data_IF_157144717228
#
_entry.id   IF_157144717228
#
_cell.length_a   1.000
_cell.length_b   1.000
_cell.length_c   1.000
_cell.angle_alpha   90.00
_cell.angle_beta   90.00
_cell.angle_gamma   90.00
#
_symmetry.space_group_name_H-M   'P 1'
#
loop_
_entity.id
_entity.type
_entity.pdbx_description
1 polymer ?
#
# COMPACT_ATOMS: atom_id res chain seq x y z
N UNK A 1 -6.96 -14.82 10.99
CA UNK A 1 -5.72 -14.01 10.06
C UNK A 1 -5.47 -13.43 8.59
N UNK A 2 -5.74 -12.17 8.41
CA UNK A 2 -5.40 -11.54 7.15
C UNK A 2 -3.79 -12.02 6.87
N UNK A 3 -3.97 -12.86 6.03
CA UNK A 3 -2.08 -12.60 5.67
C UNK A 3 -1.70 -12.15 4.40
N UNK A 4 -2.55 -11.09 3.91
CA UNK A 4 -2.15 -10.21 2.54
C UNK A 4 -2.19 -8.77 3.03
N UNK A 5 -2.28 -8.26 4.24
CA UNK A 5 -2.52 -7.06 4.55
C UNK A 5 -1.33 -6.33 5.14
N UNK A 6 -0.52 -5.50 4.13
CA UNK A 6 0.69 -4.93 4.63
C UNK A 6 0.33 -3.49 5.13
N UNK A 7 1.43 -3.18 5.74
CA UNK A 7 1.31 -1.60 6.13
C UNK A 7 1.90 -1.01 5.19
N UNK A 8 1.99 0.49 5.16
CA UNK A 8 2.53 1.59 4.48
C UNK A 8 4.61 1.24 4.32
N UNK A 9 4.89 1.30 5.17
CA UNK A 9 6.41 0.93 5.63
C UNK A 9 6.58 -0.23 4.85
N UNK A 10 5.68 -1.55 4.92
CA UNK A 10 6.00 -2.48 4.59
C UNK A 10 6.23 -3.02 3.11
N UNK A 11 4.84 -2.05 2.25
CA UNK A 11 4.87 -1.57 0.87
C UNK A 11 6.13 -0.89 0.29
N UNK A 12 6.54 0.04 1.21
CA UNK A 12 7.71 0.72 1.27
C UNK A 12 8.99 0.23 0.94
N UNK A 13 9.42 -0.80 1.95
CA UNK A 13 10.20 -1.95 1.80
C UNK A 13 10.51 -2.54 0.64
N UNK A 14 9.32 -3.22 0.37
CA UNK A 14 9.19 -3.99 -0.54
C UNK A 14 9.10 -3.64 -2.31
N UNK A 15 8.73 -2.22 -2.12
CA UNK A 15 9.03 -1.17 -3.76
C UNK A 15 10.13 -0.66 -3.64
N UNK A 16 10.85 -0.83 -2.42
CA UNK A 16 12.54 0.07 -2.18
C UNK A 16 12.57 1.57 -2.41
N UNK A 17 10.79 2.08 -2.19
CA UNK A 17 10.67 3.59 -2.50
C UNK A 17 10.53 4.25 -1.06
N UNK A 18 10.39 5.33 -0.94
CA UNK A 18 9.99 6.34 0.42
C UNK A 18 8.54 5.73 1.14
N UNK A 19 8.01 5.91 2.47
CA UNK A 19 6.50 5.99 2.72
C UNK A 19 6.00 7.08 2.00
N UNK A 20 7.03 8.24 1.87
CA UNK A 20 6.19 9.37 1.56
C UNK A 20 5.63 9.10 -0.30
N UNK A 21 6.41 8.22 -1.10
CA UNK A 21 6.15 7.76 -2.52
C UNK A 21 5.00 6.89 -2.09
N UNK A 22 4.86 5.69 -1.09
CA UNK A 22 3.33 5.03 -1.26
C UNK A 22 2.39 6.22 -0.97
N UNK A 23 2.57 7.01 0.18
CA UNK A 23 1.54 7.43 0.34
C UNK A 23 0.96 8.51 -0.97
N UNK A 24 1.82 9.44 -2.13
CA UNK A 24 1.46 9.27 -2.74
C UNK A 24 0.76 9.14 -3.84
N UNK A 25 1.06 7.57 -3.67
CA UNK A 25 0.21 6.77 -5.27
C UNK A 25 -1.18 6.23 -4.63
N UNK A 26 -1.23 6.66 -3.28
CA UNK A 26 -2.20 6.19 -2.46
C UNK A 26 -3.13 7.42 -2.81
N UNK A 27 -2.62 8.47 -2.50
CA UNK A 27 -3.87 10.03 -2.47
C UNK A 27 -3.89 10.41 -4.26
N UNK A 28 -2.77 9.38 -5.17
CA UNK A 28 -3.50 9.83 -6.22
C UNK A 28 -4.18 8.44 -7.10
N UNK A 29 -4.19 7.86 -6.59
CA UNK A 29 -5.46 6.52 -6.42
C UNK A 29 -4.70 5.87 -7.35
N UNK A 30 -3.19 5.86 -7.81
CA UNK A 30 -2.35 4.49 -8.15
C UNK A 30 -2.13 3.13 -7.30
N UNK A 31 -2.30 3.34 -6.27
CA UNK A 31 -2.26 2.03 -4.83
C UNK A 31 -3.38 2.09 -4.34
N UNK A 32 -4.47 1.24 -4.16
CA UNK A 32 -5.11 1.04 -3.44
C UNK A 32 -5.16 0.35 -2.49
N UNK A 33 -5.97 1.36 -1.07
CA UNK A 33 -5.09 0.88 0.26
C UNK A 33 -6.64 1.22 0.77
N UNK A 34 -7.10 0.27 1.68
CA UNK A 34 -7.87 0.31 2.76
C UNK A 34 -7.39 0.80 4.26
N UNK A 35 -8.52 1.61 4.59
CA UNK A 35 -8.44 2.25 5.73
C UNK A 35 -9.91 1.61 6.60
N UNK A 36 -9.62 1.65 7.38
CA UNK A 36 -10.63 1.06 8.59
C UNK A 36 -11.61 2.21 9.12
N UNK A 37 -12.71 2.14 9.23
CA UNK A 37 -13.37 3.16 9.66
C UNK A 37 -13.05 3.63 10.81
N UNK A 38 -12.71 5.08 11.55
CA UNK A 38 -12.35 5.12 13.28
C UNK A 38 -10.82 4.73 13.03
N UNK A 39 -10.58 4.60 12.16
CA UNK A 39 -8.41 3.72 12.30
C UNK A 39 -7.68 5.23 11.44
N UNK A 40 -6.24 5.35 12.01
CA UNK A 40 -5.23 6.09 11.24
C UNK A 40 -4.61 5.33 10.29
N UNK A 41 -4.92 4.10 10.46
CA UNK A 41 -4.24 2.94 10.14
C UNK A 41 -4.62 2.74 8.72
N UNK A 42 -3.11 2.53 7.35
CA UNK A 42 -3.73 2.38 6.24
C UNK A 42 -3.33 0.83 5.88
N UNK A 43 -4.00 0.43 5.50
CA UNK A 43 -3.00 -1.33 5.17
C UNK A 43 -3.64 -1.43 3.53
N UNK A 44 -2.58 -1.89 3.01
CA UNK A 44 -2.64 -2.52 1.57
C UNK A 44 -2.77 -3.57 1.16
N UNK A 45 -3.43 -4.12 0.32
CA UNK A 45 -3.67 -5.68 -0.29
C UNK A 45 -2.14 -5.42 -0.97
N UNK A 46 -1.09 -7.11 -0.51
CA UNK A 46 -0.28 -7.79 -1.32
C UNK A 46 -0.23 -7.66 -2.85
N UNK A 47 -2.13 -8.06 -3.05
CA UNK A 47 -2.55 -8.35 -5.01
C UNK A 47 -2.15 -6.87 -5.44
N UNK A 48 -2.99 -5.59 -4.69
CA UNK A 48 -2.68 -4.27 -5.31
C UNK A 48 -1.19 -3.93 -5.81
N UNK A 49 -0.31 -4.41 -4.54
CA UNK A 49 1.03 -3.62 -5.00
C UNK A 49 1.68 -4.74 -6.06
N UNK A 50 1.40 -5.85 -6.26
CA UNK A 50 1.80 -6.58 -7.38
C UNK A 50 1.38 -6.46 -8.51
N UNK A 51 0.65 -6.23 -8.45
CA UNK A 51 -0.42 -5.37 -9.75
C UNK A 51 0.22 -4.38 -10.03
N UNK A 52 0.54 -3.46 -9.62
CA UNK A 52 1.10 -1.87 -9.79
C UNK A 52 2.22 -2.26 -10.40
N UNK A 53 3.11 -3.33 -9.61
CA UNK A 53 4.82 -3.56 -10.10
C UNK A 53 4.50 -4.59 -11.79
N UNK A 54 3.86 -5.29 -11.41
CA UNK A 54 4.07 -6.18 -12.53
C UNK A 54 2.86 -4.85 -14.06
N UNK A 55 2.97 -3.26 -14.18
CA UNK A 55 1.66 -3.11 -14.70
C UNK A 55 3.21 -1.81 -15.32
N UNK A 56 4.35 -1.57 -14.71
CA UNK A 56 5.11 -0.74 -14.89
C UNK A 56 6.21 -0.99 -16.03
#
# INVERSE_FOLDING_TARGET
MFPELMSTADAAAWFGVSVSTIRKWINNGTLKAFRPEGSKIIRIRKKDCEVLANGA
#
